data_IF_722687678259
#
_entry.id   IF_722687678259
#
_cell.length_a   1.000
_cell.length_b   1.000
_cell.length_c   1.000
_cell.angle_alpha   90.00
_cell.angle_beta   90.00
_cell.angle_gamma   90.00
#
_symmetry.space_group_name_H-M   'P 1'
#
loop_
_entity.id
_entity.type
_entity.pdbx_description
1 polymer ?
#
# COMPACT_ATOMS: atom_id res chain seq x y z
N UNK A 1 33.07 32.39 -52.59
CA UNK A 1 32.72 31.06 -52.17
C UNK A 1 31.72 31.30 -50.91
N UNK A 2 30.45 31.27 -50.88
CA UNK A 2 29.46 31.31 -50.31
C UNK A 2 29.37 29.73 -48.88
N UNK A 3 28.99 30.63 -48.12
CA UNK A 3 29.08 29.84 -47.02
C UNK A 3 28.14 29.99 -46.08
N UNK A 4 26.55 29.31 -46.50
CA UNK A 4 25.89 29.73 -45.89
C UNK A 4 25.75 29.24 -44.37
N UNK A 5 25.63 30.05 -43.28
CA UNK A 5 25.38 29.29 -41.89
C UNK A 5 24.07 29.30 -42.03
N UNK A 6 23.53 28.29 -42.29
CA UNK A 6 21.55 28.04 -42.32
C UNK A 6 21.92 27.72 -40.43
N UNK A 7 20.88 29.19 -39.93
CA UNK A 7 20.76 28.75 -38.73
C UNK A 7 19.41 28.14 -38.66
N UNK A 8 19.96 26.79 -38.39
CA UNK A 8 18.48 26.04 -37.65
C UNK A 8 17.99 26.06 -36.96
N UNK A 9 17.04 27.40 -36.84
CA UNK A 9 15.70 27.63 -35.90
C UNK A 9 15.16 26.01 -35.91
N UNK A 10 15.40 25.20 -35.18
CA UNK A 10 14.76 23.87 -34.32
C UNK A 10 13.47 24.82 -33.28
N UNK A 11 12.94 25.39 -33.66
CA UNK A 11 11.41 26.01 -33.32
C UNK A 11 10.95 24.57 -33.33
N UNK A 12 10.96 23.26 -32.44
CA UNK A 12 10.06 22.28 -32.00
C UNK A 12 9.27 22.99 -32.10
N UNK A 13 7.99 23.23 -32.60
CA UNK A 13 6.90 22.96 -32.25
C UNK A 13 6.06 22.97 -30.96
N UNK A 14 6.05 23.44 -30.28
CA UNK A 14 4.98 23.42 -29.16
C UNK A 14 4.10 23.87 -29.88
N UNK A 15 3.67 22.72 -30.35
CA UNK A 15 2.43 22.25 -30.96
C UNK A 15 1.57 22.54 -29.73
N UNK A 16 0.59 23.71 -29.06
CA UNK A 16 -0.47 24.37 -28.24
C UNK A 16 -1.21 22.72 -28.26
N UNK A 17 -0.76 22.01 -27.39
CA UNK A 17 -1.80 20.87 -26.43
C UNK A 17 -2.42 21.64 -25.99
N UNK A 18 -4.13 22.00 -26.30
CA UNK A 18 -4.95 22.71 -25.27
C UNK A 18 -4.80 22.48 -23.88
N UNK A 19 -4.78 23.74 -23.37
CA UNK A 19 -4.59 23.63 -21.99
C UNK A 19 -5.85 22.88 -21.14
N UNK A 20 -6.63 21.90 -21.94
CA UNK A 20 -8.13 21.84 -21.86
C UNK A 20 -7.43 20.10 -21.25
N UNK A 21 -7.68 19.97 -19.88
CA UNK A 21 -7.76 18.54 -19.43
C UNK A 21 -8.81 17.71 -19.91
N UNK A 22 -8.61 16.57 -20.61
CA UNK A 22 -9.62 15.83 -21.59
C UNK A 22 -8.90 14.56 -20.51
N UNK A 23 -10.48 13.48 -20.45
CA UNK A 23 -10.42 12.15 -20.01
C UNK A 23 -9.42 11.69 -20.16
N UNK A 24 -8.68 11.27 -21.24
CA UNK A 24 -7.72 11.04 -21.92
C UNK A 24 -6.34 11.31 -21.26
N UNK A 25 -6.29 12.52 -21.15
CA UNK A 25 -5.38 12.97 -20.41
C UNK A 25 -5.10 13.18 -19.22
N UNK A 26 -6.04 12.74 -18.25
CA UNK A 26 -6.36 12.94 -16.98
C UNK A 26 -6.16 11.26 -16.54
N UNK A 27 -6.70 10.03 -17.40
CA UNK A 27 -5.65 8.78 -17.34
C UNK A 27 -4.60 8.57 -17.37
N UNK A 28 -4.06 9.32 -18.30
CA UNK A 28 -2.05 9.41 -18.25
C UNK A 28 -1.14 10.11 -17.04
N UNK A 29 -2.80 10.96 -16.71
CA UNK A 29 -2.17 11.57 -15.63
C UNK A 29 -1.89 10.67 -14.09
N UNK A 30 -3.03 9.97 -13.94
CA UNK A 30 -2.59 9.13 -13.14
C UNK A 30 -1.89 7.95 -12.91
N UNK A 31 -1.72 7.29 -14.37
CA UNK A 31 -0.76 6.64 -14.83
C UNK A 31 0.57 7.02 -14.65
N UNK A 32 1.30 8.11 -14.67
CA UNK A 32 2.49 8.80 -14.45
C UNK A 32 1.94 8.97 -13.25
N UNK A 33 1.20 9.40 -12.38
CA UNK A 33 1.29 9.78 -10.75
C UNK A 33 1.63 8.43 -10.57
N UNK A 34 0.97 7.45 -10.62
CA UNK A 34 1.27 6.30 -9.83
C UNK A 34 2.76 5.50 -10.49
N UNK A 35 3.60 5.81 -11.24
CA UNK A 35 5.00 5.60 -11.74
C UNK A 35 5.99 6.44 -10.66
N UNK A 36 5.34 7.62 -10.82
CA UNK A 36 6.64 8.21 -9.68
C UNK A 36 6.41 8.50 -8.46
N UNK A 37 4.74 7.99 -7.94
CA UNK A 37 4.52 7.46 -6.38
C UNK A 37 3.24 6.57 -6.55
N UNK A 38 3.85 5.12 -6.54
CA UNK A 38 2.96 3.96 -6.53
C UNK A 38 2.43 3.89 -5.34
N UNK A 39 1.37 3.67 -5.55
CA UNK A 39 -0.25 3.00 -4.71
C UNK A 39 0.06 1.73 -4.43
N UNK A 40 0.02 1.26 -2.69
CA UNK A 40 -0.04 0.26 -2.57
C UNK A 40 -1.12 0.07 -1.26
N UNK A 41 -1.61 -1.29 -1.30
CA UNK A 41 -2.30 -1.98 -0.38
C UNK A 41 -1.40 -1.96 1.43
N UNK A 42 -2.27 -1.78 2.31
CA UNK A 42 -1.02 -2.10 3.07
C UNK A 42 -2.05 -2.45 4.44
N UNK A 43 -1.14 -3.26 4.83
CA UNK A 43 -2.11 -4.31 6.05
C UNK A 43 -0.76 -4.07 7.40
N UNK A 44 -1.48 -4.16 8.46
CA UNK A 44 -0.55 -3.91 9.62
C UNK A 44 -0.67 -6.06 10.53
N UNK A 45 0.76 -5.58 10.40
CA UNK A 45 1.21 -6.99 11.33
C UNK A 45 2.09 -6.80 12.38
N UNK A 46 1.43 -7.38 13.77
CA UNK A 46 2.55 -7.63 15.04
C UNK A 46 3.34 -8.53 15.14
N UNK A 47 4.28 -8.04 15.64
CA UNK A 47 5.26 -8.82 15.46
C UNK A 47 6.22 -8.81 17.01
N UNK A 48 6.75 -9.28 17.77
CA UNK A 48 7.11 -9.68 19.60
C UNK A 48 6.42 -10.98 20.17
N UNK A 49 6.07 -10.26 21.26
CA UNK A 49 5.74 -11.09 22.65
C UNK A 49 4.77 -10.74 22.36
N UNK A 50 3.70 -11.97 21.47
CA UNK A 50 2.29 -12.07 21.50
C UNK A 50 1.36 -12.90 22.03
N UNK A 51 0.22 -12.40 22.80
CA UNK A 51 -0.77 -13.41 23.78
C UNK A 51 -1.46 -13.95 22.66
N UNK A 52 -2.43 -15.04 23.30
CA UNK A 52 -3.43 -16.11 22.34
C UNK A 52 -4.40 -14.62 21.95
N UNK A 53 -4.68 -14.00 23.33
CA UNK A 53 -5.77 -12.75 23.26
C UNK A 53 -4.76 -11.38 22.52
N UNK A 54 -3.95 -11.28 21.93
CA UNK A 54 -3.38 -10.26 20.76
C UNK A 54 -3.84 -10.49 19.60
N UNK A 55 -4.60 -11.74 19.13
CA UNK A 55 -5.11 -11.72 17.74
C UNK A 55 -6.50 -11.59 17.64
N UNK A 56 -7.03 -10.90 16.97
CA UNK A 56 -8.98 -10.55 16.83
C UNK A 56 -9.23 -11.87 16.69
N UNK A 57 -8.90 -12.56 15.72
CA UNK A 57 -9.93 -14.10 15.73
C UNK A 57 -9.19 -15.00 14.99
N UNK A 58 -9.81 -16.81 14.76
CA UNK A 58 -8.39 -17.56 14.70
C UNK A 58 -8.67 -17.44 13.27
N UNK A 59 -9.02 -17.22 11.87
CA UNK A 59 -8.58 -17.04 11.00
C UNK A 59 -7.68 -15.97 11.17
N UNK A 60 -7.18 -14.87 11.74
CA UNK A 60 -5.74 -14.02 11.89
C UNK A 60 -4.75 -15.37 12.41
N UNK A 61 -5.17 -16.09 13.45
CA UNK A 61 -4.33 -16.80 13.49
C UNK A 61 -3.73 -17.59 12.55
N UNK A 62 -4.50 -18.53 11.71
CA UNK A 62 -4.05 -19.01 10.32
C UNK A 62 -3.25 -18.50 9.30
N UNK A 63 -3.89 -17.40 9.43
CA UNK A 63 -3.13 -16.70 8.29
C UNK A 63 -1.06 -16.03 8.76
N UNK A 64 -0.87 -16.09 10.11
CA UNK A 64 0.28 -16.20 10.74
C UNK A 64 0.93 -17.29 10.46
N UNK A 65 0.00 -18.72 10.76
CA UNK A 65 0.18 -20.14 10.47
C UNK A 65 0.94 -19.62 9.00
N UNK A 66 0.39 -19.81 8.49
CA UNK A 66 0.90 -19.30 6.80
C UNK A 66 2.06 -19.06 6.52
N UNK A 67 2.06 -17.51 7.40
CA UNK A 67 3.03 -16.81 7.09
C UNK A 67 4.33 -17.54 7.52
N UNK A 68 4.18 -18.09 8.68
CA UNK A 68 5.51 -19.31 9.33
C UNK A 68 5.40 -20.06 8.32
N UNK A 69 4.66 -20.88 8.13
CA UNK A 69 5.13 -21.97 7.07
C UNK A 69 5.82 -21.54 5.62
N UNK A 70 4.95 -20.68 5.34
CA UNK A 70 5.81 -19.57 3.75
C UNK A 70 7.36 -19.23 4.26
N UNK A 71 7.35 -19.37 5.49
CA UNK A 71 8.74 -18.73 5.85
C UNK A 71 9.53 -16.65 5.83
N UNK A 72 7.97 -16.06 5.98
CA UNK A 72 8.02 -15.02 5.66
C UNK A 72 7.78 -14.34 7.12
N UNK A 73 7.30 -15.30 8.25
CA UNK A 73 7.71 -14.72 9.84
C UNK A 73 8.67 -16.29 10.07
N UNK A 74 8.98 -15.64 11.56
CA UNK A 74 9.62 -16.84 12.47
C UNK A 74 8.79 -16.43 13.64
N UNK A 75 8.13 -17.79 14.51
CA UNK A 75 7.23 -17.85 15.65
C UNK A 75 7.78 -19.21 16.34
N UNK A 76 8.18 -17.78 17.72
CA UNK A 76 8.56 -19.07 18.60
C UNK A 76 7.11 -19.03 19.87
N UNK A 77 7.39 -20.43 20.19
CA UNK A 77 5.87 -20.85 20.95
C UNK A 77 6.48 -21.33 22.84
N UNK A 78 6.35 -20.52 23.40
CA UNK A 78 6.16 -20.55 24.80
C UNK A 78 4.93 -21.42 25.51
N UNK A 79 5.16 -22.25 26.41
CA UNK A 79 3.65 -22.65 26.94
C UNK A 79 4.54 -22.62 28.23
N UNK A 80 3.11 -21.14 29.20
CA UNK A 80 3.69 -21.32 30.31
C UNK A 80 2.58 -21.37 31.26
N UNK A 81 3.10 -21.82 32.50
CA UNK A 81 1.43 -22.07 33.57
C UNK A 81 0.87 -21.77 33.85
N UNK A 82 -0.26 -21.53 33.91
CA UNK A 82 -1.42 -20.31 34.71
C UNK A 82 -1.18 -20.22 36.08
N UNK A 83 -0.79 -19.32 36.45
CA UNK A 83 -0.53 -19.13 38.32
C UNK A 83 -2.06 -18.70 38.78
N UNK A 84 -2.20 -19.51 40.10
CA UNK A 84 -3.29 -18.72 40.86
C UNK A 84 -2.40 -17.74 41.55
N UNK A 85 -3.97 -16.89 42.71
CA UNK A 85 -3.93 -15.89 43.35
C UNK A 85 -2.72 -15.44 44.29
N UNK A 86 -2.22 -16.96 44.63
CA UNK A 86 -0.68 -17.44 45.66
C UNK A 86 0.50 -17.41 44.29
N UNK A 87 0.29 -17.63 43.11
CA UNK A 87 1.29 -16.91 42.22
C UNK A 87 2.04 -18.90 41.78
N UNK A 88 0.93 -19.86 42.53
CA UNK A 88 1.44 -21.35 42.31
C UNK A 88 0.57 -21.49 41.08
N UNK A 89 1.58 -22.65 39.93
CA UNK A 89 0.72 -23.25 38.69
C UNK A 89 -0.70 -23.75 38.98
N UNK A 90 -1.28 -23.01 38.01
CA UNK A 90 -2.88 -24.65 38.41
C UNK A 90 -2.53 -25.44 37.40
N UNK A 91 -2.94 -26.74 38.42
CA UNK A 91 -2.92 -27.76 37.86
C UNK A 91 -3.93 -27.89 35.86
N UNK A 92 -3.06 -28.56 35.19
CA UNK A 92 -3.59 -28.46 33.52
C UNK A 92 -4.10 -27.44 33.13
N UNK A 93 -3.99 -26.31 33.71
CA UNK A 93 -4.09 -24.56 33.05
C UNK A 93 -2.87 -24.22 32.45
N UNK A 94 -2.73 -23.97 31.27
CA UNK A 94 -1.23 -23.46 30.36
C UNK A 94 -1.90 -22.06 29.58
N UNK A 95 -0.80 -21.30 29.60
CA UNK A 95 -0.65 -20.33 28.54
C UNK A 95 0.21 -20.27 27.46
N UNK A 96 -0.28 -20.14 26.15
CA UNK A 96 0.66 -19.53 25.35
C UNK A 96 1.08 -18.34 24.77
N UNK A 97 2.67 -18.18 24.97
CA UNK A 97 3.21 -16.54 24.43
C UNK A 97 3.83 -17.40 23.36
N UNK A 98 3.70 -16.40 22.20
CA UNK A 98 4.24 -16.34 20.77
C UNK A 98 5.51 -15.28 21.04
N UNK A 99 6.36 -15.37 20.03
CA UNK A 99 7.68 -14.46 20.14
C UNK A 99 7.62 -14.52 18.28
N UNK A 100 6.64 -13.57 17.84
CA UNK A 100 7.29 -13.60 16.32
C UNK A 100 7.60 -12.49 16.02
N UNK A 101 8.38 -12.85 14.73
CA UNK A 101 9.34 -12.01 14.04
C UNK A 101 9.41 -11.90 12.59
N UNK A 102 9.79 -10.84 12.10
CA UNK A 102 10.04 -10.73 10.22
C UNK A 102 11.06 -11.42 10.00
N UNK A 103 11.49 -11.90 8.75
CA UNK A 103 12.05 -13.03 8.11
C UNK A 103 12.68 -12.08 7.04
N UNK A 104 13.94 -12.35 6.44
CA UNK A 104 14.74 -11.15 5.26
C UNK A 104 14.02 -11.13 4.11
N UNK A 105 13.14 -12.43 4.32
CA UNK A 105 12.06 -12.76 2.95
C UNK A 105 11.15 -11.37 3.01
N UNK A 106 10.53 -11.12 4.42
CA UNK A 106 9.51 -10.39 4.45
C UNK A 106 9.85 -8.94 4.33
N UNK A 107 11.35 -8.64 4.49
CA UNK A 107 11.98 -6.80 4.56
C UNK A 107 11.65 -6.55 2.71
N UNK A 108 11.23 -7.15 1.62
CA UNK A 108 10.88 -6.44 1.09
C UNK A 108 9.62 -6.44 0.32
N UNK A 109 8.96 -6.39 1.78
CA UNK A 109 7.06 -6.33 1.75
C UNK A 109 7.08 -5.36 2.57
N UNK A 110 8.05 -4.86 4.02
CA UNK A 110 8.25 -4.07 5.03
C UNK A 110 8.29 -2.63 4.29
N UNK A 111 6.99 -2.19 5.00
CA UNK A 111 7.02 -0.36 4.24
C UNK A 111 7.44 0.74 5.29
N UNK A 112 6.69 0.08 6.73
CA UNK A 112 7.35 0.73 8.12
C UNK A 112 7.13 -0.52 9.25
N UNK A 113 8.05 0.25 10.04
CA UNK A 113 8.03 -0.62 11.48
C UNK A 113 8.20 0.52 12.94
N UNK A 114 7.00 0.51 13.43
CA UNK A 114 6.79 1.38 14.43
C UNK A 114 6.53 0.35 15.94
N UNK A 115 7.41 1.21 16.90
CA UNK A 115 6.98 0.71 18.36
C UNK A 115 5.62 0.62 18.98
N UNK A 116 5.05 -0.81 19.30
CA UNK A 116 4.08 -0.30 19.71
C UNK A 116 3.46 0.02 21.49
N UNK A 117 4.25 -0.93 22.02
CA UNK A 117 4.62 -1.66 23.27
C UNK A 117 4.79 -2.45 24.21
N UNK A 118 5.47 -2.24 24.66
CA UNK A 118 6.80 -3.39 25.28
C UNK A 118 7.66 -3.98 24.29
N UNK A 119 7.78 -5.32 23.83
CA UNK A 119 8.27 -5.66 23.10
C UNK A 119 7.63 -6.46 22.10
N UNK A 120 6.56 -5.09 21.66
CA UNK A 120 5.49 -5.45 20.51
C UNK A 120 5.61 -4.50 19.60
N UNK A 121 5.48 -5.10 18.23
CA UNK A 121 5.77 -3.66 17.33
C UNK A 121 5.20 -3.89 16.04
N UNK A 122 4.37 -2.68 15.29
CA UNK A 122 3.60 -2.85 14.45
C UNK A 122 4.24 -2.62 13.30
N UNK A 123 4.15 -3.18 12.08
CA UNK A 123 4.88 -3.26 10.85
C UNK A 123 3.59 -3.10 9.92
N UNK A 124 4.20 -1.84 8.94
CA UNK A 124 3.00 -1.46 8.12
C UNK A 124 3.56 -2.52 6.97
N UNK A 125 2.78 -3.66 6.00
CA UNK A 125 3.28 -4.67 5.46
C UNK A 125 2.66 -3.97 3.93
N UNK A 126 3.39 -4.00 2.53
CA UNK A 126 2.81 -3.81 1.24
C UNK A 126 2.40 -5.19 0.89
N UNK A 127 0.65 -5.41 0.60
CA UNK A 127 -0.49 -5.72 0.24
C UNK A 127 -0.45 -6.41 -1.36
N UNK A 128 -0.55 -5.44 -1.90
CA UNK A 128 -0.30 -5.24 -3.57
C UNK A 128 -0.10 -3.70 -4.30
N UNK A 129 -0.01 -4.07 -5.38
CA UNK A 129 0.12 -2.56 -6.46
C UNK A 129 -0.87 -2.44 -6.71
N UNK A 130 -1.30 -1.43 -7.11
CA UNK A 130 -2.63 -0.76 -7.62
C UNK A 130 -2.04 -0.20 -8.96
N UNK A 131 -2.69 -0.42 -10.02
CA UNK A 131 -2.74 -0.43 -11.47
C UNK A 131 -3.99 0.16 -12.10
N UNK A 132 -4.18 1.23 -13.07
CA UNK A 132 -5.35 2.19 -13.48
C UNK A 132 -5.89 0.49 -14.12
N UNK A 133 -7.14 0.81 -14.33
CA UNK A 133 -7.97 -0.23 -14.74
C UNK A 133 -8.79 0.70 -16.39
N UNK A 134 -9.64 1.81 -15.35
CA UNK A 134 -10.45 2.10 -15.94
C UNK A 134 -10.65 3.71 -15.36
N UNK A 135 -10.78 5.05 -15.80
CA UNK A 135 -11.42 6.34 -15.88
C UNK A 135 -12.51 6.88 -16.20
N UNK A 136 -13.70 6.53 -15.66
CA UNK A 136 -15.15 6.99 -15.52
C UNK A 136 -15.24 8.36 -14.93
N UNK A 137 -16.90 9.02 -15.16
CA UNK A 137 -17.56 10.11 -14.68
C UNK A 137 -16.46 11.31 -14.65
N UNK A 138 -15.33 11.41 -15.93
CA UNK A 138 -14.90 12.80 -15.79
C UNK A 138 -15.41 13.66 -16.04
N UNK A 139 -15.30 14.91 -15.62
CA UNK A 139 -15.74 16.06 -15.14
C UNK A 139 -14.31 17.43 -14.93
N UNK A 140 -15.26 18.78 -15.59
CA UNK A 140 -14.48 19.86 -15.25
C UNK A 140 -15.19 20.51 -14.16
N UNK A 141 -14.59 20.59 -13.05
CA UNK A 141 -15.76 21.11 -11.58
C UNK A 141 -15.13 22.87 -12.21
N UNK A 142 -14.08 23.33 -12.26
CA UNK A 142 -13.74 24.64 -12.01
C UNK A 142 -12.87 24.71 -13.35
N UNK A 143 -12.05 26.32 -13.69
CA UNK A 143 -11.06 26.57 -14.42
C UNK A 143 -9.27 25.74 -13.72
N UNK A 144 -9.30 25.67 -12.73
CA UNK A 144 -8.70 24.58 -11.50
C UNK A 144 -8.53 23.27 -11.53
N UNK A 145 -9.74 23.10 -11.53
CA UNK A 145 -10.17 21.62 -10.98
C UNK A 145 -11.10 20.62 -11.99
N UNK A 146 -10.49 19.71 -11.75
CA UNK A 146 -11.24 18.66 -11.88
C UNK A 146 -11.24 17.45 -11.96
N UNK A 147 -12.63 16.48 -12.03
CA UNK A 147 -12.51 14.79 -11.01
C UNK A 147 -13.22 13.33 -12.26
N UNK A 148 -12.72 12.55 -11.08
CA UNK A 148 -13.06 11.57 -12.07
C UNK A 148 -13.11 10.16 -11.27
N UNK A 149 -14.07 9.23 -11.31
CA UNK A 149 -14.09 7.70 -10.61
C UNK A 149 -12.64 7.17 -11.56
N UNK A 150 -12.02 6.48 -10.78
CA UNK A 150 -10.97 5.98 -11.41
C UNK A 150 -11.10 4.37 -10.36
N UNK A 151 -11.04 3.34 -11.35
CA UNK A 151 -11.29 1.77 -11.16
C UNK A 151 -9.71 1.61 -10.80
N UNK A 152 -8.65 1.07 -9.75
CA UNK A 152 -7.96 0.28 -9.96
C UNK A 152 -8.03 -1.23 -9.78
N UNK A 153 -6.83 -1.81 -10.60
CA UNK A 153 -6.83 -3.39 -10.10
C UNK A 153 -5.83 -3.29 -9.08
N UNK A 154 -5.85 -4.39 -8.17
CA UNK A 154 -5.00 -5.03 -7.00
C UNK A 154 -4.18 -5.93 -7.66
N UNK A 155 -2.75 -5.38 -8.49
CA UNK A 155 -2.20 -6.30 -9.26
C UNK A 155 -0.76 -6.75 -7.85
N UNK A 156 -0.06 -7.31 -8.04
CA UNK A 156 1.36 -8.20 -7.66
C UNK A 156 0.64 -8.17 -5.88
N UNK A 157 -0.20 -9.27 -5.61
CA UNK A 157 -0.66 -9.84 -4.45
C UNK A 157 0.66 -10.37 -3.79
N UNK A 158 0.75 -9.60 -2.63
CA UNK A 158 1.60 -10.26 -1.80
C UNK A 158 1.22 -10.92 -1.21
N UNK A 159 1.68 -12.14 -0.30
CA UNK A 159 1.96 -12.82 1.22
C UNK A 159 0.96 -12.60 1.89
N UNK A 160 1.18 -11.22 2.36
CA UNK A 160 0.34 -9.98 3.41
C UNK A 160 -0.89 -9.54 3.06
N UNK A 161 -1.50 -9.94 1.15
CA UNK A 161 -2.89 -9.63 0.79
C UNK A 161 -3.79 -10.05 1.58
N UNK A 162 -3.81 -11.50 2.27
CA UNK A 162 -5.04 -12.08 3.03
C UNK A 162 -5.27 -11.52 4.12
N UNK A 163 -4.53 -10.67 4.58
CA UNK A 163 -4.43 -9.63 5.68
C UNK A 163 -5.44 -8.66 5.36
N UNK A 164 -6.25 -8.57 3.77
CA UNK A 164 -7.05 -7.08 3.61
C UNK A 164 -8.12 -7.13 3.71
N UNK A 165 -8.99 -6.64 4.82
CA UNK A 165 -10.28 -6.73 4.75
C UNK A 165 -11.39 -6.81 3.75
N UNK A 166 -10.78 -6.46 2.74
CA UNK A 166 -11.67 -6.17 1.16
C UNK A 166 -10.46 -6.88 0.01
N UNK A 167 -11.18 -8.40 -0.08
CA UNK A 167 -9.77 -9.41 -1.11
C UNK A 167 -10.47 -8.69 -2.39
N UNK A 168 -11.15 -8.14 -2.84
CA UNK A 168 -11.51 -8.33 -4.22
C UNK A 168 -10.31 -7.54 -5.10
N UNK A 169 -10.67 -8.23 -6.10
CA UNK A 169 -9.35 -7.39 -7.09
C UNK A 169 -9.42 -6.41 -7.41
N UNK A 170 -10.26 -5.04 -7.53
CA UNK A 170 -10.37 -3.56 -7.95
C UNK A 170 -10.92 -2.84 -6.82
N UNK A 171 -10.78 -1.98 -6.05
CA UNK A 171 -11.67 -0.83 -5.76
C UNK A 171 -11.58 0.51 -6.59
N UNK A 172 -12.75 1.38 -6.30
CA UNK A 172 -12.90 2.39 -6.94
C UNK A 172 -12.32 4.04 -6.49
N UNK A 173 -11.68 4.64 -6.77
CA UNK A 173 -12.02 6.10 -5.99
C UNK A 173 -11.34 7.47 -6.73
N UNK A 174 -12.37 8.16 -5.87
CA UNK A 174 -12.60 9.67 -6.58
C UNK A 174 -11.16 10.42 -6.75
N UNK A 175 -10.90 10.90 -7.42
CA UNK A 175 -9.50 11.31 -7.66
C UNK A 175 -9.67 12.89 -8.49
N UNK A 176 -8.80 13.93 -7.98
CA UNK A 176 -9.11 15.30 -8.11
C UNK A 176 -7.74 15.88 -9.08
N UNK A 177 -8.14 16.64 -9.80
CA UNK A 177 -7.28 16.98 -10.97
C UNK A 177 -7.07 18.70 -10.07
N UNK A 178 -5.71 18.97 -10.44
CA UNK A 178 -5.23 20.44 -9.73
C UNK A 178 -4.69 20.95 -10.92
N UNK A 179 -5.25 22.30 -11.43
CA UNK A 179 -4.41 22.89 -12.60
C UNK A 179 -3.61 23.65 -11.48
N UNK A 180 -2.08 23.85 -11.76
CA UNK A 180 -1.45 24.80 -11.30
C UNK A 180 -0.93 25.74 -12.03
N UNK A 181 0.19 26.70 -12.07
CA UNK A 181 0.56 28.09 -12.79
C UNK A 181 1.36 27.41 -13.03
N UNK A 182 2.60 26.59 -12.71
CA UNK A 182 3.74 26.44 -13.38
C UNK A 182 3.87 24.99 -13.70
N UNK A 183 3.09 23.91 -13.54
CA UNK A 183 3.25 22.45 -13.88
C UNK A 183 2.34 22.11 -14.78
N UNK A 184 1.22 23.12 -14.96
CA UNK A 184 -0.67 22.47 -15.64
C UNK A 184 -1.08 21.74 -14.24
N UNK A 185 -1.52 20.95 -14.92
CA UNK A 185 -2.49 19.77 -14.13
C UNK A 185 -1.75 18.31 -13.69
N UNK A 186 -2.33 18.28 -12.29
CA UNK A 186 -1.46 17.50 -11.50
C UNK A 186 -2.88 16.26 -11.04
N UNK A 187 -2.42 15.08 -10.57
CA UNK A 187 -3.51 14.41 -9.69
C UNK A 187 -3.35 14.53 -8.35
N UNK A 188 -3.84 15.05 -7.51
CA UNK A 188 -4.39 15.24 -6.44
C UNK A 188 -4.61 13.59 -5.46
N UNK A 189 -3.92 12.79 -4.74
CA UNK A 189 -4.65 11.98 -4.38
C UNK A 189 -4.15 11.81 -2.52
N UNK A 190 -5.43 11.45 -1.73
CA UNK A 190 -5.18 11.39 -0.22
C UNK A 190 -4.74 10.39 -0.54
#
# INVERSE_FOLDING_TARGET
MKKIFVFLALGLLLGSCSDKLTSSKAEKLVEKSLEENPMYGKVRLYTGKLRESSFDSKEEVELYNKLATDEYIKVITDKQPVLNWRGEPKEGEFKYLYTVSLTEKSKDFLLQSDHYSDDVYTNTMKSYTAKIDKLADFHIVSEKEAEANVTFLKRDKTPFFPFEKDQTDFFTQKITFIKTEKEGWKVFRN
#
